data_IF_671379911943
#
_entry.id   IF_671379911943
#
_cell.length_a   1.000
_cell.length_b   1.000
_cell.length_c   1.000
_cell.angle_alpha   90.00
_cell.angle_beta   90.00
_cell.angle_gamma   90.00
#
_symmetry.space_group_name_H-M   'P 1'
#
loop_
_entity.id
_entity.type
_entity.pdbx_description
1 polymer ?
#
# COMPACT_ATOMS: atom_id res chain seq x y z
N UNK A 1 9.53 -8.69 -25.43
CA UNK A 1 9.48 -7.16 -24.86
C UNK A 1 10.28 -7.02 -23.52
N UNK A 2 10.17 -8.34 -22.67
CA UNK A 2 10.98 -8.19 -21.46
C UNK A 2 12.35 -9.04 -21.24
N UNK A 3 12.42 -9.85 -22.83
CA UNK A 3 13.49 -10.04 -23.20
C UNK A 3 14.85 -9.14 -23.70
N UNK A 4 14.58 -8.17 -24.22
CA UNK A 4 15.14 -7.33 -25.43
C UNK A 4 15.60 -6.41 -24.30
N UNK A 5 14.43 -6.16 -23.31
CA UNK A 5 14.92 -4.97 -21.93
C UNK A 5 15.81 -5.96 -20.70
N UNK A 6 16.02 -7.20 -20.82
CA UNK A 6 17.01 -8.01 -20.04
C UNK A 6 18.46 -8.21 -20.88
N UNK A 7 18.36 -8.03 -22.12
CA UNK A 7 19.39 -8.05 -22.91
C UNK A 7 20.12 -6.77 -22.99
N UNK A 8 19.50 -5.56 -23.32
CA UNK A 8 20.29 -4.57 -22.84
C UNK A 8 20.65 -4.20 -21.55
N UNK A 9 20.10 -5.02 -20.31
CA UNK A 9 20.40 -4.30 -19.12
C UNK A 9 21.62 -5.00 -18.97
N UNK A 10 21.86 -6.91 -19.45
CA UNK A 10 23.26 -7.39 -19.08
C UNK A 10 23.92 -6.79 -20.31
N UNK A 11 24.23 -5.63 -20.93
CA UNK A 11 25.30 -5.40 -21.44
C UNK A 11 25.76 -4.03 -21.08
N UNK A 12 26.92 -4.70 -21.00
CA UNK A 12 27.82 -3.38 -19.72
C UNK A 12 27.49 -3.29 -18.47
N UNK A 13 28.23 -3.22 -17.44
CA UNK A 13 27.70 -3.23 -15.90
C UNK A 13 26.65 -2.51 -15.76
N UNK A 14 25.69 -2.17 -16.64
CA UNK A 14 24.57 -1.01 -16.34
C UNK A 14 23.72 -2.14 -15.60
N UNK A 15 23.63 -3.18 -15.69
CA UNK A 15 22.83 -4.01 -14.10
C UNK A 15 23.56 -3.62 -12.65
N UNK A 16 24.47 -3.31 -13.11
CA UNK A 16 25.57 -2.95 -10.82
C UNK A 16 25.56 -1.77 -11.09
N UNK A 17 25.54 -1.04 -12.16
CA UNK A 17 25.34 0.58 -11.58
C UNK A 17 23.73 1.08 -11.09
N UNK A 18 22.76 0.22 -12.17
CA UNK A 18 21.60 0.41 -11.43
C UNK A 18 21.46 -0.40 -10.14
N UNK A 19 21.70 -1.58 -9.68
CA UNK A 19 22.07 -1.73 -8.94
C UNK A 19 22.30 -1.17 -7.56
N UNK A 20 23.72 -0.46 -8.22
CA UNK A 20 23.97 0.31 -6.91
C UNK A 20 23.63 1.63 -6.40
N UNK A 21 22.61 2.46 -7.45
CA UNK A 21 21.96 3.34 -7.38
C UNK A 21 20.77 2.95 -6.60
N UNK A 22 20.13 1.40 -6.71
CA UNK A 22 18.92 1.40 -5.56
C UNK A 22 19.10 0.91 -4.27
N UNK A 23 20.73 0.11 -4.12
CA UNK A 23 21.73 0.06 -3.17
C UNK A 23 21.38 1.40 -2.21
N UNK A 24 21.81 2.36 -2.62
CA UNK A 24 22.48 3.88 -2.19
C UNK A 24 21.26 4.12 -2.03
N UNK A 25 20.04 4.27 -2.34
CA UNK A 25 18.65 4.78 -1.80
C UNK A 25 17.94 3.99 -0.85
N UNK A 26 18.23 2.53 -1.12
CA UNK A 26 17.63 1.64 0.14
C UNK A 26 18.57 2.13 1.33
N UNK A 27 20.15 2.30 1.43
CA UNK A 27 20.77 2.78 2.36
C UNK A 27 20.16 4.14 2.94
N UNK A 28 20.32 5.03 2.13
CA UNK A 28 19.28 6.47 2.75
C UNK A 28 18.18 6.27 2.93
N UNK A 29 17.64 5.51 2.78
CA UNK A 29 16.04 4.49 3.45
C UNK A 29 16.18 4.18 4.69
N UNK A 30 17.69 4.07 4.92
CA UNK A 30 17.27 2.71 6.39
C UNK A 30 17.49 1.51 6.31
N UNK A 31 17.38 0.98 5.40
CA UNK A 31 16.67 -0.40 5.04
C UNK A 31 17.65 -1.37 4.77
N UNK A 32 19.39 -0.80 4.48
CA UNK A 32 20.53 -1.96 4.25
C UNK A 32 21.36 -1.19 5.26
N UNK A 33 21.85 -1.74 6.31
CA UNK A 33 22.80 -1.45 7.64
C UNK A 33 24.22 -1.16 6.14
N UNK A 34 24.82 -0.05 7.11
CA UNK A 34 25.99 0.08 6.40
C UNK A 34 27.34 -0.77 7.03
N UNK A 35 27.21 -1.86 8.33
CA UNK A 35 28.28 -2.17 8.44
C UNK A 35 27.51 -3.79 9.08
N UNK A 36 27.84 -4.72 8.26
CA UNK A 36 27.64 -6.23 8.71
C UNK A 36 27.24 -7.33 7.47
N UNK A 37 27.68 -8.43 6.89
CA UNK A 37 27.50 -9.36 6.13
C UNK A 37 26.25 -9.77 5.91
N UNK A 38 25.23 -8.63 5.28
CA UNK A 38 24.13 -8.94 4.90
C UNK A 38 23.88 -9.86 3.81
N UNK A 39 22.73 -11.10 3.90
CA UNK A 39 22.35 -11.84 2.78
C UNK A 39 22.15 -10.64 1.77
N UNK A 40 22.35 -9.73 0.51
CA UNK A 40 22.36 -9.49 -0.53
C UNK A 40 21.47 -10.22 -1.27
N UNK A 41 21.21 -11.30 -1.20
CA UNK A 41 20.52 -12.09 -1.89
C UNK A 41 19.09 -11.53 -2.84
N UNK A 42 18.67 -11.60 -3.99
CA UNK A 42 18.09 -10.87 -4.92
C UNK A 42 16.28 -10.93 -4.09
N UNK A 43 16.45 -12.14 -3.34
CA UNK A 43 14.76 -12.41 -2.92
C UNK A 43 14.80 -11.26 -1.63
N UNK A 44 15.96 -11.12 -0.66
CA UNK A 44 16.18 -10.36 0.36
C UNK A 44 15.63 -9.04 0.00
N UNK A 45 16.75 -8.20 -0.92
CA UNK A 45 16.23 -6.83 -1.88
C UNK A 45 14.76 -6.83 -2.03
N UNK A 46 14.35 -7.51 -3.09
CA UNK A 46 12.91 -7.88 -3.50
C UNK A 46 12.00 -8.06 -2.07
N UNK A 47 12.12 -8.88 -1.43
CA UNK A 47 11.08 -8.76 -0.34
C UNK A 47 10.74 -7.15 0.44
N UNK A 48 11.97 -6.81 0.90
CA UNK A 48 11.73 -5.16 1.38
C UNK A 48 11.77 -4.35 0.80
N UNK A 49 12.12 -4.48 -0.74
CA UNK A 49 11.43 -3.10 -1.99
C UNK A 49 9.94 -3.85 -1.74
N UNK A 50 9.33 -4.64 -1.85
CA UNK A 50 7.99 -4.88 -1.68
C UNK A 50 6.91 -4.66 -0.71
N UNK A 51 8.07 -5.08 0.59
CA UNK A 51 7.09 -4.26 2.14
C UNK A 51 7.28 -2.60 1.99
N UNK A 52 7.82 -2.16 0.97
CA UNK A 52 7.65 -0.42 0.92
C UNK A 52 6.64 -0.28 -0.10
N UNK A 53 6.49 -1.17 -1.31
CA UNK A 53 6.01 -0.52 -2.50
C UNK A 53 4.11 -1.49 -1.58
N UNK A 54 4.30 -1.70 -0.71
CA UNK A 54 2.81 -2.27 -0.14
C UNK A 54 2.09 -1.05 0.49
N UNK A 55 2.87 -0.07 0.61
CA UNK A 55 2.01 0.57 1.72
C UNK A 55 1.46 1.87 1.45
N UNK A 56 2.17 2.24 0.36
CA UNK A 56 1.32 3.79 -0.68
C UNK A 56 0.22 3.13 -1.32
N UNK A 57 -0.18 2.17 -1.71
CA UNK A 57 -1.49 1.67 -2.68
C UNK A 57 -2.59 1.42 -1.61
N UNK A 58 -2.64 1.99 -0.22
CA UNK A 58 -4.05 1.14 0.25
C UNK A 58 -3.87 3.28 1.00
N UNK A 59 -2.87 4.37 0.88
CA UNK A 59 -3.47 5.26 1.69
C UNK A 59 -3.82 6.39 0.22
N UNK A 60 -3.12 5.65 -0.48
CA UNK A 60 -3.75 6.39 -2.07
C UNK A 60 -5.60 5.75 -2.51
N UNK A 61 -5.33 4.88 -2.62
CA UNK A 61 -6.31 4.24 -2.64
C UNK A 61 -7.42 4.60 -1.93
N UNK A 62 -7.56 4.75 -0.37
CA UNK A 62 -8.81 5.30 0.57
C UNK A 62 -8.83 6.76 -0.10
N UNK A 63 -7.75 7.90 -0.50
CA UNK A 63 -7.93 9.20 -0.71
C UNK A 63 -8.95 9.15 -2.47
N UNK A 64 -8.56 8.19 -3.08
CA UNK A 64 -9.15 8.06 -4.77
C UNK A 64 -11.06 7.58 -3.91
N UNK A 65 -10.88 6.53 -3.05
CA UNK A 65 -12.33 6.40 -2.51
C UNK A 65 -13.08 7.14 -2.10
N UNK A 66 -12.58 8.18 -1.18
CA UNK A 66 -13.23 9.53 -0.43
C UNK A 66 -13.23 10.38 -1.80
N UNK A 67 -12.67 10.42 -2.59
CA UNK A 67 -12.79 11.41 -3.87
C UNK A 67 -13.91 10.79 -4.73
N UNK A 68 -14.18 10.19 -5.37
CA UNK A 68 -15.16 9.14 -5.54
C UNK A 68 -16.69 9.43 -4.66
N UNK A 69 -16.58 8.94 -3.59
CA UNK A 69 -18.08 9.08 -2.76
C UNK A 69 -18.35 10.59 -2.38
N UNK A 70 -17.18 11.70 -2.63
CA UNK A 70 -17.71 13.27 -2.73
C UNK A 70 -18.09 13.02 -3.79
N UNK A 71 -17.92 12.82 -4.61
CA UNK A 71 -18.51 13.58 -6.00
C UNK A 71 -19.61 12.79 -6.27
N UNK A 72 -20.01 11.26 -6.11
CA UNK A 72 -21.32 10.93 -6.51
C UNK A 72 -22.02 10.22 -4.89
N UNK A 73 -21.74 10.85 -3.77
CA UNK A 73 -22.81 10.21 -2.17
C UNK A 73 -21.67 11.16 -1.49
N UNK A 74 -21.86 12.41 -1.63
CA UNK A 74 -21.01 12.96 -0.15
C UNK A 74 -22.14 13.05 0.90
N UNK A 75 -22.76 12.24 1.24
CA UNK A 75 -23.60 12.31 2.56
C UNK A 75 -23.01 11.16 3.60
N UNK A 76 -22.47 10.45 2.64
CA UNK A 76 -21.38 9.25 3.56
C UNK A 76 -20.04 9.90 4.14
N UNK A 77 -20.05 11.00 3.37
CA UNK A 77 -18.44 11.53 4.32
C UNK A 77 -18.84 12.38 5.38
N UNK A 78 -20.40 13.15 5.73
CA UNK A 78 -20.73 13.19 6.74
C UNK A 78 -20.35 12.90 7.92
N UNK A 79 -20.61 11.49 8.43
CA UNK A 79 -20.19 10.65 9.10
C UNK A 79 -18.90 10.06 9.53
N UNK A 80 -18.10 10.24 8.70
CA UNK A 80 -16.80 9.95 8.75
C UNK A 80 -15.54 10.79 8.56
N UNK A 81 -15.78 11.98 8.01
CA UNK A 81 -14.71 13.35 7.69
C UNK A 81 -14.57 13.35 8.46
N UNK A 82 -13.53 13.59 9.61
CA UNK A 82 -12.81 14.76 10.80
C UNK A 82 -11.78 15.39 10.57
N UNK A 83 -11.56 16.21 11.13
CA UNK A 83 -10.75 17.08 10.38
C UNK A 83 -8.71 15.98 10.62
N UNK A 84 -8.98 15.35 11.22
CA UNK A 84 -7.77 14.00 10.96
C UNK A 84 -8.05 13.74 9.33
N UNK A 85 -9.40 13.56 8.80
CA UNK A 85 -9.09 12.76 7.68
C UNK A 85 -8.43 13.86 6.04
N UNK A 86 -8.86 14.81 6.47
CA UNK A 86 -8.39 16.15 5.98
C UNK A 86 -6.97 15.84 6.27
N UNK A 87 -6.21 16.06 6.86
CA UNK A 87 -4.97 15.98 7.03
C UNK A 87 -3.92 14.19 6.70
N UNK A 88 -4.86 13.49 6.83
CA UNK A 88 -4.61 12.17 5.97
C UNK A 88 -4.56 12.04 4.56
N UNK A 89 -5.80 12.81 4.19
CA UNK A 89 -6.04 12.02 3.22
C UNK A 89 -6.63 13.27 1.82
N UNK A 90 -6.53 14.57 2.50
CA UNK A 90 -6.76 15.99 1.67
C UNK A 90 -5.68 16.49 0.75
N UNK A 91 -4.21 15.44 0.95
CA UNK A 91 -2.93 15.41 0.04
C UNK A 91 -2.83 14.18 -0.68
N UNK A 92 -2.09 14.51 -2.01
CA UNK A 92 -1.26 12.90 -2.31
C UNK A 92 -0.30 13.23 -1.61
N UNK A 93 -0.15 11.84 -1.36
CA UNK A 93 1.14 10.69 -0.84
C UNK A 93 2.44 11.20 -1.40
N UNK A 94 3.16 11.75 -0.81
CA UNK A 94 4.81 12.29 -1.30
C UNK A 94 5.39 11.09 -1.75
N UNK A 95 5.66 10.44 -2.50
CA UNK A 95 6.83 9.04 -3.14
C UNK A 95 7.09 9.02 -2.34
N UNK A 96 8.47 9.60 -1.61
CA UNK A 96 9.82 9.93 -1.02
C UNK A 96 9.57 10.00 0.53
N UNK A 97 8.90 10.24 1.32
CA UNK A 97 8.53 10.58 2.17
C UNK A 97 8.63 8.85 3.54
N UNK A 98 9.88 8.86 3.71
CA UNK A 98 9.66 7.59 5.24
C UNK A 98 9.07 7.50 5.62
N UNK A 99 7.90 7.39 6.35
CA UNK A 99 7.12 7.70 7.19
C UNK A 99 7.58 7.33 8.96
N UNK A 100 7.64 8.30 10.05
CA UNK A 100 7.82 7.95 11.48
C UNK A 100 6.65 6.03 11.89
N UNK A 101 7.08 5.28 11.96
CA UNK A 101 6.11 4.39 12.82
C UNK A 101 5.20 3.77 11.31
N UNK A 102 5.48 2.72 10.49
CA UNK A 102 4.80 2.85 8.92
C UNK A 102 3.82 1.47 9.52
N UNK A 103 4.12 0.64 10.36
CA UNK A 103 3.34 -0.58 10.51
C UNK A 103 1.87 0.02 10.86
N UNK A 104 1.88 1.20 12.29
CA UNK A 104 0.96 1.79 13.43
C UNK A 104 -0.08 2.88 11.82
N UNK A 105 0.61 3.16 11.33
CA UNK A 105 -0.35 4.07 10.22
C UNK A 105 -1.08 3.23 9.11
N UNK A 106 0.21 1.69 8.42
CA UNK A 106 -0.76 1.42 7.95
C UNK A 106 -2.49 0.25 8.71
N UNK A 107 -2.24 0.06 9.69
CA UNK A 107 -3.10 -0.26 10.58
C UNK A 107 -4.53 0.84 10.71
N UNK A 108 -4.05 1.92 10.95
CA UNK A 108 -4.91 3.05 11.11
C UNK A 108 -5.52 3.38 9.65
N UNK A 109 -4.87 3.60 8.49
CA UNK A 109 -5.41 3.41 7.42
C UNK A 109 -6.02 2.11 6.64
N UNK A 110 -5.80 1.09 7.36
CA UNK A 110 -6.92 0.23 6.81
C UNK A 110 -8.03 -0.02 7.73
N UNK A 111 -7.91 0.05 9.00
CA UNK A 111 -9.04 0.85 10.25
C UNK A 111 -9.86 1.98 8.89
N UNK A 112 -9.47 2.96 8.72
CA UNK A 112 -10.05 4.21 7.83
C UNK A 112 -10.68 3.84 6.58
N UNK A 113 -10.07 2.29 6.02
CA UNK A 113 -10.77 2.40 4.15
C UNK A 113 -11.81 1.04 5.15
N UNK A 114 -12.00 0.31 5.80
CA UNK A 114 -12.67 -0.72 6.71
C UNK A 114 -14.40 -0.02 7.14
N UNK A 115 -13.68 1.16 7.58
CA UNK A 115 -14.91 2.32 8.12
C UNK A 115 -15.52 2.95 6.78
N UNK A 116 -14.82 3.22 5.85
CA UNK A 116 -15.18 4.06 4.85
C UNK A 116 -16.65 3.36 3.40
N UNK A 117 -15.89 2.05 3.85
CA UNK A 117 -16.59 0.90 2.99
C UNK A 117 -17.67 0.83 3.52
N UNK A 118 -18.11 0.22 4.97
CA UNK A 118 -19.22 -0.24 6.14
C UNK A 118 -20.01 0.67 5.93
N UNK A 119 -19.42 2.31 6.35
CA UNK A 119 -20.16 3.21 5.97
C UNK A 119 -20.88 3.59 4.60
N UNK A 120 -20.29 3.60 3.81
CA UNK A 120 -21.33 3.20 2.18
C UNK A 120 -22.16 1.98 2.38
N UNK A 121 -21.71 0.76 2.67
CA UNK A 121 -23.01 -0.17 2.55
C UNK A 121 -24.04 0.46 3.79
N UNK A 122 -23.99 0.92 4.74
CA UNK A 122 -24.86 1.13 5.14
C UNK A 122 -25.84 2.04 4.65
N UNK A 123 -25.38 3.49 4.26
CA UNK A 123 -25.77 4.75 3.73
C UNK A 123 -26.35 4.20 2.39
N UNK A 124 -25.83 2.93 1.67
CA UNK A 124 -26.66 2.29 0.07
C UNK A 124 -26.63 1.33 0.04
N UNK A 125 -27.29 0.14 0.77
CA UNK A 125 -26.99 -1.04 1.16
C UNK A 125 -27.61 -1.95 -0.06
N UNK A 126 -28.26 -0.97 -1.47
CA UNK A 126 -28.72 -1.83 -2.37
C UNK A 126 -27.72 -1.01 -3.91
N UNK A 127 -26.33 -0.39 -3.83
CA UNK A 127 -25.83 0.01 -4.72
C UNK A 127 -24.66 -0.11 -4.60
N UNK A 128 -24.25 -0.38 -6.17
CA UNK A 128 -23.16 -1.22 -6.20
C UNK A 128 -21.48 -0.19 -5.97
N UNK A 129 -20.51 -0.67 -5.72
CA UNK A 129 -19.29 0.36 -5.37
C UNK A 129 -18.99 0.66 -6.57
N UNK A 130 -18.53 2.25 -6.74
CA UNK A 130 -18.19 2.90 -8.22
C UNK A 130 -16.56 1.70 -8.07
N UNK A 131 -15.90 2.04 -8.87
CA UNK A 131 -14.71 1.92 -9.66
C UNK A 131 -13.34 2.01 -8.12
N UNK A 132 -13.63 3.52 -7.65
CA UNK A 132 -12.62 3.17 -7.06
C UNK A 132 -12.64 2.80 -5.40
N UNK A 133 -13.99 2.96 -5.00
CA UNK A 133 -14.50 2.05 -3.80
C UNK A 133 -14.20 0.31 -4.19
N UNK A 134 -14.57 -0.15 -5.22
CA UNK A 134 -13.98 -1.57 -5.65
C UNK A 134 -12.96 -1.87 -5.68
N UNK A 135 -11.89 -0.89 -6.24
CA UNK A 135 -10.19 -0.99 -6.32
C UNK A 135 -9.90 -1.18 -4.42
N UNK A 136 -10.39 -0.37 -3.50
CA UNK A 136 -9.86 -0.11 -2.34
C UNK A 136 -10.44 -1.55 -1.90
N UNK A 137 -11.47 -1.82 -1.72
CA UNK A 137 -12.21 -3.74 -1.58
C UNK A 137 -10.87 -4.95 -1.72
N UNK A 138 -10.47 -4.35 -3.02
CA UNK A 138 -9.36 -5.09 -3.19
C UNK A 138 -7.97 -5.47 -3.19
N UNK A 139 -7.63 -3.81 -2.86
CA UNK A 139 -6.29 -3.56 -2.26
C UNK A 139 -6.58 -4.30 -0.27
N UNK A 140 -7.57 -3.96 0.03
CA UNK A 140 -8.06 -4.52 1.34
C UNK A 140 -8.01 -5.45 1.50
N UNK A 141 -8.27 -6.30 0.90
CA UNK A 141 -8.39 -7.88 1.18
C UNK A 141 -6.99 -8.25 1.06
N UNK A 142 -6.06 -7.56 -0.07
CA UNK A 142 -4.54 -8.60 -0.42
C UNK A 142 -3.82 -7.75 1.14
N UNK A 143 -4.16 -7.32 1.76
CA UNK A 143 -3.17 -6.14 2.41
C UNK A 143 -3.67 -6.37 3.98
N UNK A 144 -5.21 -6.74 4.34
CA UNK A 144 -5.60 -7.17 4.95
C UNK A 144 -5.95 -8.39 6.01
N UNK A 145 -6.65 -8.62 7.03
CA UNK A 145 -6.63 -9.82 7.17
C UNK A 145 -7.26 -10.37 8.54
N UNK A 146 -8.54 -10.77 8.52
CA UNK A 146 -9.19 -10.60 10.10
C UNK A 146 -8.89 -12.73 10.94
N UNK A 147 -7.75 -12.36 11.96
CA UNK A 147 -6.87 -13.48 12.36
C UNK A 147 -8.38 -14.43 13.34
N UNK A 148 -7.82 -15.56 13.44
CA UNK A 148 -8.95 -16.41 13.73
C UNK A 148 -9.37 -16.11 15.10
N UNK A 149 -8.90 -15.15 16.18
CA UNK A 149 -9.84 -14.23 16.53
C UNK A 149 -10.38 -12.97 16.44
N UNK A 150 -10.91 -12.50 15.41
CA UNK A 150 -11.72 -12.10 14.84
C UNK A 150 -11.17 -9.84 14.64
N UNK A 151 -9.76 -10.36 14.63
CA UNK A 151 -8.93 -8.76 14.70
C UNK A 151 -8.46 -8.87 13.57
N UNK A 152 -9.03 -7.41 13.00
CA UNK A 152 -8.62 -6.74 12.21
C UNK A 152 -6.86 -6.27 12.05
N UNK A 153 -5.97 -6.99 11.42
CA UNK A 153 -4.55 -6.47 11.08
C UNK A 153 -4.13 -6.45 9.81
N UNK A 154 -3.14 -6.04 9.49
CA UNK A 154 -2.25 -6.01 8.22
C UNK A 154 -1.88 -7.69 8.16
N UNK A 155 -1.76 -7.70 6.85
CA UNK A 155 -1.01 -9.31 6.30
C UNK A 155 0.51 -8.99 6.65
N UNK A 156 0.95 -10.38 7.26
CA UNK A 156 2.25 -10.44 7.30
C UNK A 156 2.73 -11.67 6.68
N UNK A 157 3.97 -11.71 6.05
CA UNK A 157 4.52 -13.22 5.36
C UNK A 157 4.18 -14.66 5.46
N UNK A 158 3.57 -14.57 7.15
CA UNK A 158 3.03 -16.06 8.00
C UNK A 158 1.58 -16.20 7.17
N UNK A 159 0.72 -14.86 7.07
CA UNK A 159 -0.50 -15.28 6.32
C UNK A 159 -0.80 -15.54 5.03
N UNK A 160 0.80 -16.29 4.43
CA UNK A 160 -0.06 -16.36 2.65
C UNK A 160 0.02 -15.65 1.54
N UNK A 161 0.02 -15.90 0.36
CA UNK A 161 -0.04 -14.97 -0.70
C UNK A 161 -1.69 -14.37 -0.77
N UNK A 162 -1.51 -12.99 -1.35
CA UNK A 162 -3.49 -12.87 -0.94
C UNK A 162 -3.77 -13.78 -2.05
N UNK A 163 -5.25 -14.05 -2.04
CA UNK A 163 -6.22 -14.37 -2.98
C UNK A 163 -6.07 -13.90 -4.07
N UNK A 164 -5.67 -14.77 -5.20
CA UNK A 164 -5.42 -14.32 -6.52
C UNK A 164 -7.13 -13.73 -7.39
N UNK A 165 -7.63 -13.41 -6.83
CA UNK A 165 -9.33 -13.42 -7.12
C UNK A 165 -10.38 -12.67 -6.07
N UNK A 166 -10.99 -11.89 -6.50
CA UNK A 166 -12.09 -11.57 -5.33
C UNK A 166 -13.70 -12.02 -6.62
#
# INVERSE_FOLDING_TARGET
MLSDFRDRLAQGDRADGLLDLMLERLRTAGLVKERGRQRTDSAHVLATAWELTRREPVTEAVRAAVEEVARDVPQVLDRLVTAEWGERYGRPVPMCSQPSHPVARLTRTGLDARDLLGCFQECRPRRDLGPMLEVLRQIMVQHFVVDARGRFRPRTQRDGPAPGRI
#
